data_IF_868509250286
#
_entry.id   IF_868509250286
#
_cell.length_a   1.000
_cell.length_b   1.000
_cell.length_c   1.000
_cell.angle_alpha   90.00
_cell.angle_beta   90.00
_cell.angle_gamma   90.00
#
_symmetry.space_group_name_H-M   'P 1'
#
loop_
_entity.id
_entity.type
_entity.pdbx_description
1 polymer ?
#
# COMPACT_ATOMS: atom_id res chain seq x y z
N UNK A 1 -12.37 -3.89 0.85
CA UNK A 1 -11.27 -3.76 1.64
C UNK A 1 -11.93 -3.55 3.31
N UNK A 2 -11.60 -4.03 4.28
CA UNK A 2 -12.42 -4.79 5.60
C UNK A 2 -11.34 -3.85 6.92
N UNK A 3 -12.03 -3.75 7.75
CA UNK A 3 -11.64 -2.67 8.84
C UNK A 3 -10.09 -3.16 9.43
N UNK A 4 -10.07 -4.58 9.20
CA UNK A 4 -8.94 -5.18 9.66
C UNK A 4 -7.75 -5.06 9.12
N UNK A 5 -8.22 -5.12 7.65
CA UNK A 5 -7.32 -4.65 6.67
C UNK A 5 -6.47 -2.92 6.54
N UNK A 6 -7.60 -2.67 6.67
CA UNK A 6 -7.54 -1.16 7.00
C UNK A 6 -6.62 -0.68 8.29
N UNK A 7 -6.74 -1.67 9.36
CA UNK A 7 -5.79 -1.50 10.63
C UNK A 7 -4.30 -2.17 10.01
N UNK A 8 -4.22 -2.86 9.35
CA UNK A 8 -2.64 -3.93 8.68
C UNK A 8 -2.36 -2.41 8.22
N UNK A 9 -3.05 -1.54 7.23
CA UNK A 9 -2.59 -0.75 6.27
C UNK A 9 -1.97 0.18 6.82
N UNK A 10 -2.93 1.12 7.84
CA UNK A 10 -2.48 1.82 9.04
C UNK A 10 -1.34 1.60 10.44
N UNK A 11 -1.01 0.35 10.57
CA UNK A 11 -0.07 -0.07 10.84
C UNK A 11 1.29 0.13 10.06
N UNK A 12 0.95 -0.77 8.95
CA UNK A 12 2.39 -0.41 7.77
C UNK A 12 2.56 1.09 7.29
N UNK A 13 1.81 1.70 7.57
CA UNK A 13 2.24 3.51 6.99
C UNK A 13 2.79 3.83 8.01
N UNK A 14 2.65 3.72 9.77
CA UNK A 14 3.16 4.02 10.62
C UNK A 14 4.30 3.81 10.62
N UNK A 15 4.74 2.17 10.15
CA UNK A 15 5.86 1.54 10.03
C UNK A 15 6.85 1.78 9.17
N UNK A 16 6.48 2.64 8.35
CA UNK A 16 7.10 3.20 6.98
C UNK A 16 7.41 4.69 7.38
N UNK A 17 6.83 5.25 8.51
CA UNK A 17 6.85 6.63 8.94
C UNK A 17 5.79 7.50 7.97
N UNK A 18 5.17 7.25 7.23
CA UNK A 18 4.37 7.87 6.38
C UNK A 18 3.15 8.27 7.12
N UNK A 19 3.04 9.32 7.47
CA UNK A 19 1.38 10.29 7.73
C UNK A 19 0.41 9.54 7.25
N UNK A 20 -0.82 9.53 7.72
CA UNK A 20 -1.83 9.15 7.32
C UNK A 20 -3.27 8.41 8.35
N UNK A 21 -4.18 8.97 8.01
CA UNK A 21 -5.28 7.61 8.99
C UNK A 21 -6.13 6.88 7.76
N UNK A 22 -6.00 5.97 8.05
CA UNK A 22 -6.94 4.99 6.97
C UNK A 22 -8.57 5.31 7.30
N UNK A 23 -9.71 5.58 6.59
CA UNK A 23 -10.73 5.78 6.87
C UNK A 23 -11.45 5.44 5.88
N UNK A 24 -13.18 4.96 5.94
CA UNK A 24 -13.68 4.87 5.43
C UNK A 24 -14.27 6.12 4.62
N UNK A 25 -14.48 6.13 3.23
CA UNK A 25 -15.23 7.24 2.73
C UNK A 25 -15.86 7.18 3.10
N UNK A 26 -17.31 6.76 3.07
CA UNK A 26 -18.47 7.07 3.88
C UNK A 26 -18.40 6.23 5.27
N UNK A 27 -18.95 7.03 6.43
CA UNK A 27 -18.87 6.70 7.34
C UNK A 27 -19.65 5.67 8.12
N UNK A 28 -20.94 5.85 7.32
CA UNK A 28 -22.09 4.68 7.44
C UNK A 28 -21.97 3.40 6.62
N UNK A 29 -20.54 3.35 5.57
CA UNK A 29 -20.60 2.15 5.04
C UNK A 29 -19.14 1.98 5.00
N UNK A 30 -18.68 1.18 6.04
CA UNK A 30 -17.55 0.36 6.18
C UNK A 30 -17.32 -0.44 5.57
N UNK A 31 -18.06 -1.10 4.54
CA UNK A 31 -17.85 -2.13 3.82
C UNK A 31 -17.75 -1.25 2.16
N UNK A 32 -17.33 -0.10 2.34
CA UNK A 32 -17.60 0.68 1.29
C UNK A 32 -15.90 0.67 0.94
N UNK A 33 -15.42 2.05 -0.22
CA UNK A 33 -14.10 2.05 -0.48
C UNK A 33 -13.17 2.97 0.60
N UNK A 34 -12.52 2.38 1.32
CA UNK A 34 -11.48 2.95 2.17
C UNK A 34 -10.64 4.06 1.31
N UNK A 35 -10.00 5.39 1.98
CA UNK A 35 -9.27 5.96 1.45
C UNK A 35 -8.19 6.68 2.75
N UNK A 36 -6.69 6.98 2.52
CA UNK A 36 -6.23 7.71 3.58
C UNK A 36 -5.79 9.29 3.60
N UNK A 37 -6.45 9.65 4.81
CA UNK A 37 -6.41 10.68 4.97
C UNK A 37 -5.37 11.39 6.18
N UNK A 38 -5.21 12.66 5.77
CA UNK A 38 -3.91 13.56 6.43
C UNK A 38 -4.56 13.73 7.96
N UNK A 39 -5.46 13.61 8.68
CA UNK A 39 -6.05 13.99 9.46
C UNK A 39 -7.61 13.04 9.82
N UNK A 40 -7.74 12.48 11.24
CA UNK A 40 -8.93 11.59 11.36
C UNK A 40 -10.17 12.71 11.36
N UNK A 41 -10.21 14.04 11.42
CA UNK A 41 -11.43 14.61 11.23
C UNK A 41 -11.93 14.58 10.72
N UNK A 42 -13.15 14.26 10.10
CA UNK A 42 -13.95 13.93 9.08
C UNK A 42 -14.06 15.94 8.44
N UNK A 43 -14.48 16.35 9.18
CA UNK A 43 -14.32 17.96 8.22
C UNK A 43 -13.66 18.74 7.83
N UNK A 44 -12.33 18.15 8.13
CA UNK A 44 -10.87 18.87 8.07
C UNK A 44 -10.30 18.12 7.05
N UNK A 45 -10.16 17.04 6.91
CA UNK A 45 -9.85 15.71 6.52
C UNK A 45 -9.57 15.79 4.82
N UNK A 46 -8.14 15.94 4.12
CA UNK A 46 -7.63 15.75 3.23
C UNK A 46 -7.30 14.59 2.66
N UNK A 47 -8.26 13.82 1.35
CA UNK A 47 -7.30 13.08 0.82
C UNK A 47 -6.31 12.87 0.41
N UNK A 48 -5.39 12.16 0.95
CA UNK A 48 -4.22 12.29 1.02
C UNK A 48 -3.46 10.87 0.36
N UNK A 49 -4.33 10.26 -0.30
CA UNK A 49 -4.14 8.55 -1.19
C UNK A 49 -2.59 8.84 -2.42
N UNK A 50 -3.28 9.43 -2.83
CA UNK A 50 -2.11 9.46 -3.66
C UNK A 50 -0.45 10.06 -3.58
N UNK A 51 -0.44 10.66 -2.04
CA UNK A 51 0.79 11.55 -2.40
C UNK A 51 1.35 10.07 -0.79
N UNK A 52 0.07 9.40 -0.41
CA UNK A 52 0.43 8.11 0.70
C UNK A 52 0.99 7.25 -0.31
N UNK A 53 0.48 6.81 -1.60
CA UNK A 53 0.92 6.02 -2.22
C UNK A 53 2.04 6.29 -2.90
N UNK A 54 2.73 7.46 -3.28
CA UNK A 54 3.36 7.71 -4.44
C UNK A 54 4.88 7.69 -3.04
N UNK A 55 4.25 7.94 -1.54
CA UNK A 55 5.56 7.88 -0.60
C UNK A 55 5.67 6.23 -0.64
N UNK A 56 4.73 5.91 -0.61
CA UNK A 56 5.26 4.35 -0.39
C UNK A 56 5.90 3.38 -1.55
N UNK A 57 5.58 4.24 -3.00
CA UNK A 57 6.52 3.88 -4.34
C UNK A 57 7.67 4.60 -4.08
N UNK A 58 7.73 5.65 -3.36
CA UNK A 58 9.25 5.80 -3.02
C UNK A 58 10.24 5.40 -2.24
N UNK A 59 9.47 4.75 -1.32
CA UNK A 59 9.93 3.66 -0.37
C UNK A 59 10.28 2.39 -1.07
N UNK A 60 9.62 1.65 -1.70
CA UNK A 60 9.58 0.92 -2.38
C UNK A 60 9.47 0.86 -4.28
N UNK A 61 10.90 1.27 -4.53
CA UNK A 61 10.80 1.54 -5.73
C UNK A 61 10.87 0.14 -6.81
N UNK A 62 9.99 -0.14 -7.33
CA UNK A 62 10.22 -1.86 -8.03
C UNK A 62 11.18 -1.52 -9.47
N UNK A 63 12.52 -1.76 -8.27
CA UNK A 63 13.93 -1.02 -8.87
C UNK A 63 15.23 -1.84 -8.22
N UNK A 64 14.71 -2.76 -7.40
CA UNK A 64 15.94 -3.84 -7.02
C UNK A 64 14.92 -4.96 -7.39
N UNK A 65 15.23 -5.53 -8.61
CA UNK A 65 15.66 -7.03 -8.98
C UNK A 65 16.60 -7.48 -7.70
N UNK A 66 16.18 -8.34 -6.75
CA UNK A 66 17.39 -9.04 -6.37
C UNK A 66 17.90 -9.68 -6.86
N UNK A 67 18.94 -9.09 -6.41
CA UNK A 67 20.61 -8.80 -6.69
C UNK A 67 21.17 -10.26 -5.80
N UNK A 68 20.40 -11.28 -6.06
CA UNK A 68 20.68 -12.25 -5.83
C UNK A 68 21.20 -12.91 -7.55
N UNK A 69 22.17 -13.47 -7.55
CA UNK A 69 22.41 -14.65 -8.96
C UNK A 69 21.18 -15.01 -9.37
N UNK A 70 20.88 -15.12 -10.53
CA UNK A 70 19.70 -15.58 -10.93
C UNK A 70 20.03 -16.88 -11.49
N UNK A 71 19.26 -17.88 -10.29
CA UNK A 71 19.68 -19.52 -10.61
C UNK A 71 18.65 -19.63 -12.00
N UNK A 72 19.93 -19.56 -13.03
CA UNK A 72 19.40 -20.47 -14.26
C UNK A 72 18.37 -21.46 -14.28
N UNK A 73 17.24 -21.73 -14.20
CA UNK A 73 16.79 -22.66 -14.86
C UNK A 73 16.74 -23.21 -16.44
N UNK A 74 17.88 -23.80 -17.21
CA UNK A 74 17.99 -24.09 -18.03
C UNK A 74 17.06 -24.82 -18.38
N UNK A 75 16.26 -24.77 -19.24
CA UNK A 75 14.58 -25.54 -19.26
C UNK A 75 15.45 -26.34 -20.82
N UNK A 76 16.08 -27.60 -20.75
CA UNK A 76 16.55 -28.34 -21.70
C UNK A 76 15.51 -28.18 -22.81
N UNK A 77 15.78 -27.93 -24.10
CA UNK A 77 14.76 -28.13 -25.39
C UNK A 77 15.23 -29.54 -25.72
N UNK A 78 14.26 -30.26 -25.18
CA UNK A 78 13.87 -31.56 -25.88
C UNK A 78 13.52 -31.58 -27.20
N UNK A 79 14.30 -31.88 -28.06
CA UNK A 79 13.85 -32.24 -29.31
C UNK A 79 13.83 -33.69 -29.07
N UNK A 80 12.73 -33.89 -29.56
CA UNK A 80 11.68 -35.27 -30.41
C UNK A 80 9.67 -34.70 -30.58
#
# INVERSE_FOLDING_TARGET
MDAEQARHVAAVLRRLGIPGEVAPEDPENASGPWRVYDTADPVTRRDVTADVLASVTAKFPEGRPGSGPSRGFVVPSGDE
#
